data_IF_218561905855
#
_entry.id   IF_218561905855
#
_cell.length_a   1.000
_cell.length_b   1.000
_cell.length_c   1.000
_cell.angle_alpha   90.00
_cell.angle_beta   90.00
_cell.angle_gamma   90.00
#
_symmetry.space_group_name_H-M   'P 1'
#
loop_
_entity.id
_entity.type
_entity.pdbx_description
1 polymer ?
#
# COMPACT_ATOMS: atom_id res chain seq x y z
N UNK A 1 11.64 4.96 6.39
CA UNK A 1 10.50 5.57 5.36
C UNK A 1 9.62 6.51 6.56
N UNK A 2 8.99 8.06 6.29
CA UNK A 2 8.39 8.40 8.03
C UNK A 2 7.61 7.35 8.81
N UNK A 3 6.40 7.00 8.41
CA UNK A 3 5.57 6.45 9.28
C UNK A 3 6.14 4.49 9.56
N UNK A 4 6.83 3.96 8.65
CA UNK A 4 7.05 2.68 8.63
C UNK A 4 8.53 2.32 8.95
N UNK A 5 9.88 3.67 9.32
CA UNK A 5 11.11 3.25 9.27
C UNK A 5 11.66 2.14 7.54
N UNK A 6 10.85 2.12 7.06
CA UNK A 6 11.14 1.20 5.82
C UNK A 6 12.48 1.74 4.99
N UNK A 7 13.46 0.56 4.42
CA UNK A 7 14.18 0.97 4.07
C UNK A 7 14.40 1.45 2.48
N UNK A 8 13.34 0.52 1.60
CA UNK A 8 12.50 0.76 0.65
C UNK A 8 11.11 0.23 0.29
N UNK A 9 10.23 0.81 -1.06
CA UNK A 9 8.92 0.42 -0.91
C UNK A 9 8.95 -0.38 -2.14
N UNK A 10 7.86 -1.66 -2.21
CA UNK A 10 7.58 -1.79 -3.46
C UNK A 10 6.33 -1.43 -3.96
N UNK A 11 6.07 -1.13 -5.06
CA UNK A 11 4.56 -1.23 -5.61
C UNK A 11 4.44 -1.90 -6.65
N UNK A 12 3.42 -2.79 -6.58
CA UNK A 12 2.91 -3.28 -7.51
C UNK A 12 1.54 -3.27 -7.86
N UNK A 13 1.44 -3.30 -9.12
CA UNK A 13 -0.79 -3.20 -9.30
C UNK A 13 -0.92 -5.14 -10.22
N UNK A 14 -1.70 -5.23 -9.84
CA UNK A 14 -1.82 -6.66 -10.11
C UNK A 14 -3.57 -7.22 -10.26
N UNK A 15 -3.79 -8.05 -10.55
CA UNK A 15 -5.21 -8.44 -10.73
C UNK A 15 -5.66 -9.91 -11.19
N UNK A 16 -4.99 -10.80 -10.66
CA UNK A 16 -4.62 -12.01 -11.62
C UNK A 16 -6.13 -13.22 -10.62
N UNK A 17 -6.63 -12.52 -9.47
CA UNK A 17 -7.41 -13.05 -8.90
C UNK A 17 -8.60 -11.84 -8.31
N UNK A 18 -8.48 -10.57 -8.08
CA UNK A 18 -9.53 -9.51 -8.13
C UNK A 18 -8.94 -8.78 -9.31
N UNK A 19 -10.80 -8.51 -9.41
CA UNK A 19 -10.71 -7.56 -11.01
C UNK A 19 -10.69 -5.87 -10.62
N UNK A 20 -10.92 -5.82 -9.42
CA UNK A 20 -11.11 -4.01 -9.21
C UNK A 20 -9.56 -3.58 -9.07
N UNK A 21 -9.36 -2.56 -9.97
CA UNK A 21 -7.89 -1.94 -9.83
C UNK A 21 -7.53 -1.84 -8.61
N UNK A 22 -6.64 -2.03 -8.43
CA UNK A 22 -5.74 -1.73 -6.99
C UNK A 22 -4.00 -1.73 -7.20
N UNK A 23 -3.75 -1.33 -6.33
CA UNK A 23 -2.42 -1.42 -5.89
C UNK A 23 -2.09 -1.60 -4.56
N UNK A 24 -0.39 -2.58 -4.50
CA UNK A 24 -0.14 -2.89 -3.66
C UNK A 24 1.18 -2.06 -2.99
N UNK A 25 0.92 -1.46 -1.63
CA UNK A 25 2.57 -0.56 -1.28
C UNK A 25 2.69 -1.20 -0.11
N UNK A 26 4.35 -1.64 -0.66
CA UNK A 26 4.39 -2.55 0.45
C UNK A 26 6.08 -2.06 0.92
N UNK A 27 6.03 -1.57 2.17
CA UNK A 27 7.20 -1.77 2.91
C UNK A 27 8.72 -2.81 3.11
N UNK A 28 9.11 -2.52 2.90
CA UNK A 28 10.67 -3.31 2.92
C UNK A 28 11.91 -2.94 4.15
N UNK A 29 12.17 -3.90 4.55
CA UNK A 29 13.01 -3.40 5.64
C UNK A 29 14.81 -3.80 5.59
N UNK A 30 15.54 -3.08 6.34
CA UNK A 30 16.84 -3.91 6.06
C UNK A 30 17.00 -5.15 6.47
N UNK A 31 16.58 -5.56 7.74
CA UNK A 31 16.72 -6.70 8.76
C UNK A 31 15.66 -7.88 8.02
N UNK A 32 15.24 -7.97 6.81
CA UNK A 32 14.47 -9.25 5.73
C UNK A 32 15.91 -9.93 5.60
N UNK A 33 15.08 -11.05 5.67
CA UNK A 33 16.46 -12.10 5.54
C UNK A 33 17.08 -12.15 3.81
N UNK A 34 18.46 -12.05 4.06
CA UNK A 34 19.29 -12.02 2.45
C UNK A 34 18.69 -12.66 1.22
N UNK A 35 18.32 -13.86 1.68
CA UNK A 35 17.65 -14.16 0.38
C UNK A 35 16.51 -13.79 -0.18
N UNK A 36 15.50 -13.31 0.73
CA UNK A 36 14.22 -12.53 0.30
C UNK A 36 14.27 -10.96 -0.07
N UNK A 37 15.25 -10.17 0.32
CA UNK A 37 15.15 -9.36 0.40
C UNK A 37 15.69 -8.67 -0.83
N UNK A 38 16.21 -9.31 -2.08
CA UNK A 38 16.28 -8.99 -3.38
C UNK A 38 14.87 -9.88 -4.05
N UNK A 39 13.89 -10.21 -3.37
CA UNK A 39 12.81 -10.56 -4.30
C UNK A 39 11.32 -10.10 -4.13
N UNK A 40 10.35 -10.23 -4.81
CA UNK A 40 9.37 -9.58 -4.52
C UNK A 40 8.44 -10.10 -3.27
N UNK A 41 7.73 -9.36 -2.83
CA UNK A 41 7.00 -9.48 -1.85
C UNK A 41 6.31 -10.74 -1.16
N UNK A 42 5.33 -11.14 -2.58
CA UNK A 42 4.99 -12.64 -2.75
C UNK A 42 5.45 -13.61 -2.68
N UNK A 43 6.98 -13.64 -2.44
CA UNK A 43 8.13 -15.10 -1.98
C UNK A 43 7.98 -15.31 -0.76
N UNK A 44 7.94 -14.39 -0.08
CA UNK A 44 7.81 -14.84 1.24
C UNK A 44 6.70 -15.70 1.76
N UNK A 45 6.94 -16.71 2.80
CA UNK A 45 6.01 -18.13 3.25
C UNK A 45 4.99 -17.35 4.00
N UNK A 46 3.58 -16.96 3.11
CA UNK A 46 2.18 -16.22 4.07
C UNK A 46 1.18 -17.22 4.79
N UNK A 47 1.61 -18.36 4.37
CA UNK A 47 1.05 -19.78 5.71
C UNK A 47 2.18 -19.23 6.85
N UNK A 48 3.36 -19.39 7.11
CA UNK A 48 3.98 -19.02 8.39
C UNK A 48 3.71 -17.58 8.78
N UNK A 49 3.07 -16.81 8.10
CA UNK A 49 2.95 -15.14 8.46
C UNK A 49 2.37 -15.72 9.65
N UNK A 50 2.49 -14.55 10.94
CA UNK A 50 1.23 -14.09 11.72
C UNK A 50 0.11 -13.83 11.37
N UNK A 51 -0.89 -13.82 12.20
CA UNK A 51 -2.16 -13.76 12.37
C UNK A 51 -2.51 -11.74 12.68
N UNK A 52 -2.69 -11.16 11.99
CA UNK A 52 -2.81 -9.72 11.84
C UNK A 52 -3.62 -9.69 13.28
N UNK A 53 -3.07 -8.67 14.66
CA UNK A 53 -3.55 -8.32 15.61
C UNK A 53 -3.51 -7.12 15.69
N UNK A 54 -5.15 -6.21 15.57
CA UNK A 54 -5.09 -4.87 15.90
C UNK A 54 -4.47 -3.89 16.65
N UNK A 55 -4.56 -4.21 17.92
CA UNK A 55 -3.63 -4.11 19.30
C UNK A 55 -2.22 -3.99 18.96
N UNK A 56 -1.43 -4.56 18.55
CA UNK A 56 -0.07 -4.92 18.26
C UNK A 56 0.05 -3.75 17.24
N UNK A 57 -0.63 -3.10 16.25
CA UNK A 57 -0.09 -2.45 15.22
C UNK A 57 -1.41 -1.22 15.23
N UNK A 58 -1.67 -0.96 16.11
CA UNK A 58 -2.41 0.33 16.58
C UNK A 58 -1.16 1.85 16.52
N UNK A 59 -0.21 1.41 16.87
CA UNK A 59 0.81 2.78 16.47
C UNK A 59 0.98 2.95 15.21
N UNK A 60 1.05 1.72 14.40
CA UNK A 60 1.56 1.89 13.39
C UNK A 60 0.75 2.48 12.33
N UNK A 61 -0.92 2.05 12.62
CA UNK A 61 -1.79 2.79 11.99
C UNK A 61 -2.31 3.88 12.05
N UNK A 62 -1.86 4.32 13.28
CA UNK A 62 -1.88 5.72 13.42
C UNK A 62 -0.90 7.08 12.76
N UNK A 63 0.65 6.36 13.00
CA UNK A 63 1.38 6.94 11.97
C UNK A 63 1.02 6.94 10.95
N UNK A 64 0.35 5.82 10.08
CA UNK A 64 0.18 6.07 9.08
C UNK A 64 -0.91 6.75 8.75
N UNK A 65 -1.95 6.95 9.67
CA UNK A 65 -2.85 8.04 9.33
C UNK A 65 -2.69 9.34 9.64
N UNK A 66 -1.76 9.46 10.07
CA UNK A 66 -1.46 10.83 10.55
C UNK A 66 -0.65 11.59 8.92
N UNK A 67 0.35 10.68 8.71
CA UNK A 67 0.89 11.36 7.69
C UNK A 67 0.15 11.00 6.20
N UNK A 68 -1.05 10.47 6.39
CA UNK A 68 -1.61 10.44 4.68
C UNK A 68 -2.45 11.62 5.48
N UNK A 69 -3.28 12.33 6.41
CA UNK A 69 -3.91 13.48 7.36
C UNK A 69 -2.76 14.72 6.16
N UNK A 70 -2.10 14.16 6.76
CA UNK A 70 -0.84 15.53 6.87
C UNK A 70 -0.13 16.13 5.27
N UNK A 71 -0.87 14.88 4.51
CA UNK A 71 -0.72 14.66 3.34
C UNK A 71 -2.00 15.49 2.38
N UNK A 72 -3.12 15.33 2.74
CA UNK A 72 -4.15 16.05 2.50
C UNK A 72 -4.73 15.09 1.65
N UNK A 73 -4.63 13.44 1.82
CA UNK A 73 -5.19 12.06 1.14
C UNK A 73 -5.81 11.54 1.93
N UNK A 74 -6.66 11.83 3.23
CA UNK A 74 -6.91 10.88 4.34
C UNK A 74 -8.90 11.44 3.92
N UNK A 75 -9.13 11.99 3.10
CA UNK A 75 -10.55 12.50 2.66
C UNK A 75 -11.07 11.09 1.43
N UNK A 76 -12.11 10.21 1.53
CA UNK A 76 -12.45 9.17 0.80
C UNK A 76 -12.13 10.39 -0.56
N UNK A 77 -11.55 9.87 -1.55
CA UNK A 77 -11.78 9.93 -3.05
C UNK A 77 -13.25 9.74 -3.61
N UNK A 78 -13.68 11.12 -3.62
CA UNK A 78 -14.69 10.79 -4.49
C UNK A 78 -14.62 10.67 -5.95
N UNK A 79 -15.04 9.53 -6.10
CA UNK A 79 -15.10 8.64 -7.37
C UNK A 79 -15.92 8.73 -8.09
N UNK A 80 -16.57 9.87 -8.97
CA UNK A 80 -17.93 10.21 -9.24
C UNK A 80 -18.26 9.23 -11.06
N UNK A 81 -17.74 8.13 -11.27
CA UNK A 81 -17.63 8.07 -12.42
C UNK A 81 -18.69 8.69 -13.63
N UNK A 82 -18.22 9.50 -14.60
CA UNK A 82 -19.03 10.32 -15.46
C UNK A 82 -19.11 11.71 -14.96
N UNK A 83 -17.99 12.21 -14.43
CA UNK A 83 -17.99 13.61 -13.93
C UNK A 83 -17.20 14.56 -14.88
N UNK A 84 -16.00 13.81 -15.37
CA UNK A 84 -14.99 14.16 -16.35
C UNK A 84 -15.61 13.75 -18.09
N UNK A 85 -16.72 13.02 -17.88
CA UNK A 85 -17.28 12.43 -19.20
C UNK A 85 -17.39 13.36 -20.35
N UNK A 86 -17.71 14.90 -19.91
CA UNK A 86 -17.99 16.25 -20.98
C UNK A 86 -16.79 17.10 -21.36
N UNK A 87 -15.50 17.00 -21.01
CA UNK A 87 -14.27 17.61 -20.97
C UNK A 87 -14.35 17.21 -22.62
N UNK A 88 -13.76 18.37 -23.71
CA UNK A 88 -13.87 17.80 -24.99
C UNK A 88 -12.25 17.34 -24.58
N UNK A 89 -12.10 16.00 -25.94
CA UNK A 89 -11.21 15.28 -26.14
C UNK A 89 -10.21 16.64 -26.65
N UNK A 90 -8.95 16.94 -26.17
CA UNK A 90 -7.64 17.94 -27.15
C UNK A 90 -7.61 17.22 -27.79
N UNK A 91 -7.84 17.58 -29.35
CA UNK A 91 -7.61 17.16 -30.65
C UNK A 91 -6.26 16.63 -30.89
#
# INVERSE_FOLDING_TARGET
LRATGAARINYAILGNQEPALHAHVIPRFSDEPDELRTQHPWAYDWGAAAAFDPKAFEELADAIRHELTRMGVSRPMRYAPGERAGLPAIG
#
